data_IF_780260375822
#
_entry.id   IF_780260375822
#
_cell.length_a   1.000
_cell.length_b   1.000
_cell.length_c   1.000
_cell.angle_alpha   90.00
_cell.angle_beta   90.00
_cell.angle_gamma   90.00
#
_symmetry.space_group_name_H-M   'P 1'
#
loop_
_entity.id
_entity.type
_entity.pdbx_description
1 polymer ?
#
# COMPACT_ATOMS: atom_id res chain seq x y z
N UNK A 1 -14.39 -0.92 -16.70
CA UNK A 1 -14.53 -2.13 -15.86
C UNK A 1 -13.72 -1.10 -14.94
N UNK A 2 -14.25 -0.90 -13.73
CA UNK A 2 -12.99 -0.36 -12.53
C UNK A 2 -11.53 -0.68 -12.47
N UNK A 3 -10.53 -0.01 -12.99
CA UNK A 3 -9.01 -0.07 -13.30
C UNK A 3 -8.62 -0.19 -11.95
N UNK A 4 -8.40 -1.75 -11.55
CA UNK A 4 -7.70 -2.02 -10.31
C UNK A 4 -5.73 -1.61 -10.09
N UNK A 5 -5.78 -0.38 -9.58
CA UNK A 5 -4.54 0.18 -10.05
C UNK A 5 -3.30 0.61 -8.67
N UNK A 6 -2.52 -0.08 -8.70
CA UNK A 6 -1.35 -0.23 -7.99
C UNK A 6 -0.60 0.75 -7.73
N UNK A 7 -0.89 1.74 -6.65
CA UNK A 7 0.09 3.00 -6.12
C UNK A 7 1.59 2.78 -5.38
N UNK A 8 2.25 3.30 -5.31
CA UNK A 8 3.50 3.30 -5.12
C UNK A 8 3.31 4.14 -3.38
N UNK A 9 3.22 3.40 -2.11
CA UNK A 9 3.56 4.46 -0.72
C UNK A 9 4.55 5.03 -0.58
N UNK A 10 4.58 6.15 -0.17
CA UNK A 10 5.89 7.10 -0.21
C UNK A 10 6.32 6.97 0.90
N UNK A 11 7.11 5.38 1.74
CA UNK A 11 7.66 5.33 2.50
C UNK A 11 9.13 6.01 2.76
N UNK A 12 9.27 6.84 3.79
CA UNK A 12 10.98 7.32 3.74
C UNK A 12 11.75 5.95 3.58
N UNK A 13 12.98 5.81 3.03
CA UNK A 13 14.09 4.82 2.56
C UNK A 13 13.46 3.52 2.21
N UNK A 14 12.42 3.64 1.14
CA UNK A 14 12.31 2.00 0.12
C UNK A 14 12.83 1.93 -0.81
N UNK A 15 13.25 0.55 -0.18
CA UNK A 15 14.05 0.03 -0.94
C UNK A 15 14.21 -0.08 -2.51
N UNK A 16 15.43 -0.14 -3.64
CA UNK A 16 14.61 -0.07 -4.85
C UNK A 16 14.38 -1.29 -5.90
N UNK A 17 14.22 -1.32 -6.81
CA UNK A 17 13.38 -2.24 -7.46
C UNK A 17 12.02 -2.90 -7.56
N UNK A 18 11.07 -1.97 -7.00
CA UNK A 18 10.16 -2.57 -6.97
C UNK A 18 9.35 -3.07 -5.77
N UNK A 19 10.26 -3.09 -4.60
CA UNK A 19 10.17 -3.55 -3.23
C UNK A 19 9.48 -1.99 -2.48
N UNK A 20 8.71 -2.31 -1.54
CA UNK A 20 8.35 -1.40 -0.91
C UNK A 20 6.79 -1.81 -0.36
N UNK A 21 6.25 -0.67 -0.32
CA UNK A 21 4.65 -0.56 0.09
C UNK A 21 4.21 -0.09 -1.29
N UNK A 22 2.43 -0.94 -1.81
CA UNK A 22 2.14 -0.49 -2.64
C UNK A 22 0.37 -0.88 -1.93
N UNK A 23 -0.44 -0.11 -2.49
CA UNK A 23 -1.53 0.16 -2.13
C UNK A 23 -2.77 -0.23 -3.64
N UNK A 24 -3.84 -0.43 -3.38
CA UNK A 24 -5.06 -0.59 -4.55
C UNK A 24 -6.24 0.19 -3.92
N UNK A 25 -6.91 0.55 -4.16
CA UNK A 25 -8.25 1.16 -3.86
C UNK A 25 -9.22 -0.18 -4.17
N UNK A 26 -10.29 -0.17 -3.12
CA UNK A 26 -10.99 -1.61 -3.17
C UNK A 26 -11.99 -1.00 -2.13
N UNK A 27 -13.92 -1.44 -2.64
CA UNK A 27 -14.92 -0.82 -1.95
C UNK A 27 -14.81 -1.05 0.29
N UNK A 28 -14.58 0.08 0.37
CA UNK A 28 -14.57 0.29 1.74
C UNK A 28 -13.20 0.23 2.22
N UNK A 29 -12.25 0.19 1.65
CA UNK A 29 -10.91 0.78 1.73
C UNK A 29 -9.61 0.65 0.63
N UNK A 30 -8.51 0.08 1.52
CA UNK A 30 -7.27 -0.11 0.90
C UNK A 30 -6.91 -1.68 0.93
N UNK A 31 -6.32 -2.29 -0.01
CA UNK A 31 -5.59 -3.26 -0.12
C UNK A 31 -4.09 -2.45 0.20
N UNK A 32 -3.28 -3.05 0.97
CA UNK A 32 -2.07 -2.62 1.12
C UNK A 32 -1.23 -3.96 0.98
N UNK A 33 0.01 -3.80 0.07
CA UNK A 33 0.60 -4.92 -0.01
C UNK A 33 2.21 -4.68 0.14
N UNK A 34 2.91 -5.11 1.40
CA UNK A 34 4.51 -5.30 0.98
C UNK A 34 5.41 -6.19 0.29
N UNK A 35 6.00 -5.66 -0.25
CA UNK A 35 6.90 -6.57 -1.21
C UNK A 35 8.48 -6.35 -0.42
N UNK A 36 8.93 -7.74 -0.03
CA UNK A 36 10.36 -7.65 0.18
C UNK A 36 11.10 -8.20 -0.50
N UNK A 37 12.52 -8.23 -0.76
CA UNK A 37 13.36 -9.12 -1.44
C UNK A 37 13.56 -10.13 -1.38
N UNK A 38 13.65 -11.92 -1.56
CA UNK A 38 13.88 -13.11 -1.12
C UNK A 38 13.17 -13.62 -0.42
N UNK A 39 11.64 -12.97 -0.97
CA UNK A 39 10.31 -13.67 -0.89
C UNK A 39 9.69 -14.02 0.55
N UNK A 40 10.70 -13.78 1.66
CA UNK A 40 10.48 -13.32 2.80
C UNK A 40 10.03 -12.18 3.46
N UNK A 41 8.98 -11.96 4.26
CA UNK A 41 8.31 -11.03 4.92
C UNK A 41 7.21 -10.23 3.81
N UNK A 42 7.23 -10.62 2.80
CA UNK A 42 5.82 -10.14 1.66
C UNK A 42 4.53 -10.56 2.31
N UNK A 43 3.47 -9.58 2.23
CA UNK A 43 2.12 -9.85 2.75
C UNK A 43 1.16 -8.57 2.20
N UNK A 44 0.37 -8.95 2.23
CA UNK A 44 -1.30 -8.30 1.86
C UNK A 44 -1.95 -7.88 3.00
N UNK A 45 -2.54 -6.69 3.46
CA UNK A 45 -3.83 -6.97 4.18
C UNK A 45 -4.75 -5.75 4.06
N UNK A 46 -5.92 -5.87 4.38
CA UNK A 46 -7.16 -4.86 3.94
C UNK A 46 -6.89 -3.57 4.64
N UNK A 47 -6.92 -2.46 4.54
CA UNK A 47 -6.99 -1.56 5.79
C UNK A 47 -8.28 -0.66 5.81
N UNK A 48 -9.54 -0.82 6.52
CA UNK A 48 -10.28 0.07 6.21
C UNK A 48 -10.59 2.06 6.27
N UNK A 49 -10.68 2.05 5.09
CA UNK A 49 -10.86 3.81 4.89
C UNK A 49 -11.75 3.69 3.84
N UNK A 50 -13.01 3.98 4.17
CA UNK A 50 -14.35 3.79 3.04
C UNK A 50 -14.56 5.10 2.12
N UNK A 51 -13.68 6.62 2.78
CA UNK A 51 -13.38 7.50 1.96
C UNK A 51 -12.29 7.81 1.26
N UNK A 52 -11.16 7.21 1.69
CA UNK A 52 -10.34 6.78 0.80
C UNK A 52 -9.41 7.65 1.18
N UNK A 53 -9.13 8.29 2.77
CA UNK A 53 -8.97 9.67 2.85
C UNK A 53 -7.10 9.48 3.06
N UNK A 54 -6.41 8.38 3.33
CA UNK A 54 -5.37 7.71 4.18
C UNK A 54 -4.20 7.80 2.86
N UNK A 55 -3.01 8.86 2.86
CA UNK A 55 -2.42 9.08 2.18
C UNK A 55 -1.38 8.32 1.95
N UNK A 56 -0.42 7.40 3.05
CA UNK A 56 0.59 6.19 3.31
C UNK A 56 1.34 6.58 4.39
N UNK A 57 1.19 7.83 5.05
CA UNK A 57 2.07 7.84 6.08
C UNK A 57 2.11 9.33 7.20
N UNK A 58 0.48 9.88 6.75
CA UNK A 58 0.53 10.53 8.00
C UNK A 58 0.23 10.05 9.19
N UNK A 59 0.76 9.53 10.19
CA UNK A 59 0.78 9.27 11.32
C UNK A 59 0.37 11.15 11.90
N UNK A 60 -0.63 11.33 12.06
CA UNK A 60 -0.79 12.61 13.30
C UNK A 60 -0.64 12.47 14.12
N UNK A 61 0.10 13.42 14.99
CA UNK A 61 1.36 13.47 15.62
C UNK A 61 0.71 14.02 17.23
#
# INVERSE_FOLDING_TARGET
MPDFIWEKLDCKNQPIGGLGAWRAKVPGGWLVAIRCGGGEGSGITFYPDPNHEWDGGSLDS
#
